data_IF_961743564763
#
_entry.id   IF_961743564763
#
_cell.length_a   1.000
_cell.length_b   1.000
_cell.length_c   1.000
_cell.angle_alpha   90.00
_cell.angle_beta   90.00
_cell.angle_gamma   90.00
#
_symmetry.space_group_name_H-M   'P 1'
#
loop_
_entity.id
_entity.type
_entity.pdbx_description
1 polymer ?
#
# COMPACT_ATOMS: atom_id res chain seq x y z
N UNK A 1 -16.24 5.16 -11.85
CA UNK A 1 -15.05 5.03 -12.14
C UNK A 1 -14.66 6.18 -11.45
N UNK A 2 -14.83 7.71 -11.03
CA UNK A 2 -14.83 8.40 -10.39
C UNK A 2 -14.32 7.78 -8.47
N UNK A 3 -14.94 7.66 -8.05
CA UNK A 3 -15.27 6.46 -6.87
C UNK A 3 -13.96 5.61 -6.94
N UNK A 4 -13.76 4.77 -8.09
CA UNK A 4 -12.49 4.02 -7.82
C UNK A 4 -11.13 4.47 -7.93
N UNK A 5 -11.26 5.81 -8.75
CA UNK A 5 -10.08 6.65 -9.01
C UNK A 5 -9.98 7.08 -7.91
N UNK A 6 -10.34 7.67 -7.08
CA UNK A 6 -10.40 8.07 -5.59
C UNK A 6 -9.94 7.11 -4.33
N UNK A 7 -10.24 5.95 -4.78
CA UNK A 7 -9.94 4.86 -3.70
C UNK A 7 -8.01 4.25 -4.51
N UNK A 8 -8.40 4.57 -5.85
CA UNK A 8 -6.83 4.63 -5.91
C UNK A 8 -6.12 5.65 -5.36
N UNK A 9 -6.46 6.65 -5.61
CA UNK A 9 -5.26 7.83 -5.36
C UNK A 9 -5.09 7.88 -3.85
N UNK A 10 -6.22 7.22 -2.90
CA UNK A 10 -5.77 7.09 -1.80
C UNK A 10 -5.32 5.87 -1.05
N UNK A 11 -4.88 5.01 -1.83
CA UNK A 11 -4.14 3.85 -1.62
C UNK A 11 -2.76 3.72 -2.07
N UNK A 12 -2.84 4.76 -3.39
CA UNK A 12 -1.09 5.16 -3.72
C UNK A 12 -0.81 6.18 -2.59
N UNK A 13 -1.65 7.26 -1.95
CA UNK A 13 -1.28 8.08 -0.50
C UNK A 13 -0.61 7.38 0.44
N UNK A 14 -1.42 6.12 0.47
CA UNK A 14 -1.18 5.07 1.87
C UNK A 14 -2.12 5.81 2.58
N UNK A 15 -2.94 6.29 2.38
CA UNK A 15 -4.31 7.18 3.17
C UNK A 15 -4.99 5.80 3.56
N UNK A 16 -5.53 6.00 5.21
CA UNK A 16 -6.60 5.26 5.57
C UNK A 16 -7.99 4.94 4.90
N UNK A 17 -8.38 4.32 4.06
CA UNK A 17 -9.13 4.44 3.46
C UNK A 17 -10.80 2.86 3.98
N UNK A 18 -11.98 3.92 4.36
CA UNK A 18 -12.92 3.01 5.08
C UNK A 18 -13.73 2.60 4.17
N UNK A 19 -13.32 1.34 3.61
CA UNK A 19 -13.68 0.65 3.05
C UNK A 19 -14.38 -0.71 3.55
N UNK A 20 -15.79 -1.18 3.02
CA UNK A 20 -15.84 -2.69 3.68
C UNK A 20 -15.93 -3.71 2.42
N UNK A 21 -15.06 -3.16 1.29
CA UNK A 21 -14.67 -4.34 -0.04
C UNK A 21 -13.36 -4.71 0.59
N UNK A 22 -14.03 -5.88 0.38
CA UNK A 22 -12.72 -7.05 0.71
C UNK A 22 -11.36 -7.05 -0.47
N UNK A 23 -11.49 -7.12 -2.16
CA UNK A 23 -10.45 -6.33 -2.71
C UNK A 23 -9.56 -5.44 -2.34
N UNK A 24 -10.28 -4.25 -2.01
CA UNK A 24 -9.44 -3.16 -1.32
C UNK A 24 -9.12 -3.44 -0.23
N UNK A 25 -8.73 -4.24 0.52
CA UNK A 25 -8.43 -4.24 2.08
C UNK A 25 -7.33 -5.38 1.55
N UNK A 26 -7.53 -6.15 0.61
CA UNK A 26 -6.67 -7.40 0.11
C UNK A 26 -5.32 -6.03 -0.43
N UNK A 27 -5.67 -5.61 -1.04
CA UNK A 27 -4.85 -4.84 -2.05
C UNK A 27 -4.10 -3.38 -1.28
N UNK A 28 -4.56 -3.30 0.19
CA UNK A 28 -4.00 -2.20 0.84
C UNK A 28 -2.82 -3.14 1.69
N UNK A 29 -3.31 -4.34 2.19
CA UNK A 29 -1.88 -5.15 2.94
C UNK A 29 -1.30 -5.75 2.25
N UNK A 30 -1.08 -5.75 0.42
CA UNK A 30 -0.10 -6.04 -0.18
C UNK A 30 0.78 -5.02 -0.63
N UNK A 31 0.21 -3.63 -0.26
CA UNK A 31 1.12 -2.53 -0.42
C UNK A 31 1.98 -2.54 1.14
N UNK A 32 1.28 -2.33 2.13
CA UNK A 32 2.15 -2.22 3.07
C UNK A 32 3.34 -4.18 3.10
N UNK A 33 3.14 -5.00 2.91
CA UNK A 33 3.60 -5.59 2.84
C UNK A 33 4.91 -5.65 1.68
N UNK A 34 4.36 -4.86 0.77
CA UNK A 34 5.88 -4.40 -0.35
C UNK A 34 6.65 -3.40 0.54
N UNK A 35 6.22 -2.53 0.93
CA UNK A 35 7.05 -1.24 1.88
C UNK A 35 7.39 -2.04 2.89
N UNK A 36 7.20 -2.95 3.90
CA UNK A 36 8.23 -3.79 4.54
C UNK A 36 9.36 -4.50 4.02
N UNK A 37 8.42 -5.26 2.97
CA UNK A 37 10.17 -6.16 2.62
C UNK A 37 10.90 -4.84 1.51
N UNK A 38 10.75 -4.19 1.46
CA UNK A 38 11.78 -2.96 1.14
C UNK A 38 12.04 -1.79 2.05
N UNK A 39 11.64 -1.83 3.18
CA UNK A 39 12.30 -1.08 3.81
C UNK A 39 13.78 -2.41 5.14
N UNK A 40 13.10 -3.75 4.61
CA UNK A 40 14.11 -4.60 5.59
C UNK A 40 14.90 -4.95 4.49
N UNK A 41 15.58 -4.37 3.11
CA UNK A 41 16.81 -4.04 2.51
C UNK A 41 17.69 -3.24 3.62
N UNK A 42 18.21 -3.21 5.06
CA UNK A 42 19.21 -2.79 4.95
C UNK A 42 20.52 -3.03 4.28
N UNK A 43 20.67 -2.21 3.12
CA UNK A 43 21.95 -2.65 2.36
C UNK A 43 23.11 -1.85 3.76
N UNK A 44 23.88 -2.35 4.47
CA UNK A 44 24.57 -2.10 5.17
C UNK A 44 25.96 -2.49 3.93
N UNK A 45 26.67 -1.25 3.33
CA UNK A 45 27.50 -0.79 2.26
C UNK A 45 28.74 -2.17 2.97
N UNK A 46 28.95 -3.27 2.43
CA UNK A 46 30.44 -3.98 3.09
C UNK A 46 31.42 -2.89 2.59
N UNK A 47 32.57 -2.40 3.56
CA UNK A 47 33.72 -1.71 3.33
C UNK A 47 34.59 -2.61 1.94
#
# INVERSE_FOLDING_TARGET
MAETEAILRALSRREPVAVTDEAVRLLAALIDDVDQRCSSVSITPSA
#
